data_IF_467003425330
#
_entry.id   IF_467003425330
#
_cell.length_a   1.000
_cell.length_b   1.000
_cell.length_c   1.000
_cell.angle_alpha   90.00
_cell.angle_beta   90.00
_cell.angle_gamma   90.00
#
_symmetry.space_group_name_H-M   'P 1'
#
loop_
_entity.id
_entity.type
_entity.pdbx_description
1 polymer ?
#
# COMPACT_ATOMS: atom_id res chain seq x y z
N UNK A 1 -13.16 2.60 -6.35
CA UNK A 1 -12.16 1.85 -5.51
C UNK A 1 -12.91 0.45 -5.91
N UNK A 2 -12.32 -0.62 -5.78
CA UNK A 2 -13.17 -1.93 -6.02
C UNK A 2 -12.64 -2.79 -5.19
N UNK A 3 -13.61 -3.29 -3.82
CA UNK A 3 -12.83 -4.68 -3.34
C UNK A 3 -12.65 -5.86 -4.19
N UNK A 4 -11.69 -7.00 -3.89
CA UNK A 4 -11.13 -7.44 -4.61
C UNK A 4 -11.32 -8.35 -3.33
N UNK A 5 -11.14 -10.16 -3.72
CA UNK A 5 -10.98 -11.61 -2.56
C UNK A 5 -9.29 -11.13 -2.36
N UNK A 6 -9.24 -11.49 -1.20
CA UNK A 6 -7.90 -12.20 -0.79
C UNK A 6 -7.29 -13.14 -0.86
N UNK A 7 -6.63 -13.55 -2.16
CA UNK A 7 -6.40 -14.98 -2.06
C UNK A 7 -4.39 -15.35 -2.16
N UNK A 8 -3.97 -16.63 -1.95
CA UNK A 8 -3.28 -17.25 -2.31
C UNK A 8 -1.92 -16.30 -3.27
N UNK A 9 -2.30 -15.59 -4.14
CA UNK A 9 -1.54 -14.84 -5.22
C UNK A 9 -1.20 -13.96 -4.29
N UNK A 10 -2.32 -12.79 -3.86
CA UNK A 10 -1.45 -11.80 -3.09
C UNK A 10 -1.11 -11.93 -1.41
N UNK A 11 -1.53 -13.01 -1.27
CA UNK A 11 -1.19 -13.65 0.40
C UNK A 11 0.92 -13.50 -0.26
N UNK A 12 1.05 -14.46 -0.87
CA UNK A 12 2.74 -14.63 -1.66
C UNK A 12 3.08 -13.03 -1.89
N UNK A 13 2.44 -11.95 -2.65
CA UNK A 13 2.84 -10.68 -2.52
C UNK A 13 3.12 -10.13 -1.29
N UNK A 14 2.11 -10.13 -0.47
CA UNK A 14 2.32 -9.62 1.08
C UNK A 14 3.35 -9.60 1.44
N UNK A 15 3.77 -10.97 1.51
CA UNK A 15 4.75 -11.92 2.29
C UNK A 15 6.40 -11.88 1.93
N UNK A 16 6.23 -11.33 0.42
CA UNK A 16 7.44 -11.19 0.30
C UNK A 16 7.85 -9.53 -0.10
N UNK A 17 6.95 -8.75 1.09
CA UNK A 17 8.09 -7.39 1.17
C UNK A 17 8.68 -7.55 2.79
N UNK A 18 9.82 -6.95 2.49
CA UNK A 18 10.64 -7.06 3.70
C UNK A 18 10.30 -6.96 4.96
N UNK A 19 8.94 -6.24 5.45
CA UNK A 19 8.81 -5.82 6.62
C UNK A 19 8.19 -7.27 6.89
N UNK A 20 7.92 -7.77 6.00
CA UNK A 20 6.75 -9.65 6.61
C UNK A 20 7.64 -10.58 6.24
N UNK A 21 8.67 -10.85 5.47
CA UNK A 21 9.21 -11.69 4.99
C UNK A 21 9.68 -12.60 5.70
N UNK A 22 10.53 -12.18 6.59
CA UNK A 22 11.62 -12.45 7.89
C UNK A 22 10.57 -12.99 9.04
N UNK A 23 9.20 -13.07 9.03
CA UNK A 23 8.41 -13.36 10.31
C UNK A 23 8.41 -15.13 10.21
N UNK A 24 8.09 -15.55 11.18
CA UNK A 24 7.92 -16.61 11.40
C UNK A 24 6.51 -17.11 10.92
N UNK A 25 5.82 -18.38 10.12
CA UNK A 25 4.97 -18.91 9.44
C UNK A 25 3.59 -18.42 10.75
N UNK A 26 4.07 -19.07 12.02
CA UNK A 26 2.68 -19.20 13.10
C UNK A 26 2.77 -17.35 13.06
N UNK A 27 3.62 -16.57 13.03
CA UNK A 27 2.72 -15.16 13.20
C UNK A 27 2.15 -14.71 11.68
N UNK A 28 2.53 -15.08 10.36
CA UNK A 28 1.94 -14.87 9.34
C UNK A 28 0.58 -14.99 9.27
N UNK A 29 0.31 -16.41 9.60
CA UNK A 29 -0.98 -16.83 9.94
C UNK A 29 -1.81 -15.92 11.18
N UNK A 30 -1.05 -15.21 11.82
CA UNK A 30 -2.13 -14.77 13.09
C UNK A 30 -2.62 -13.23 13.03
N UNK A 31 -1.21 -12.58 12.14
CA UNK A 31 -1.49 -11.59 11.49
C UNK A 31 -2.71 -11.69 10.45
N UNK A 32 -2.87 -12.80 9.44
CA UNK A 32 -4.11 -12.45 8.50
C UNK A 32 -5.23 -13.11 9.61
N UNK A 33 -5.17 -13.09 10.66
CA UNK A 33 -6.08 -13.79 11.38
C UNK A 33 -6.52 -12.33 11.92
N UNK A 34 -6.02 -12.02 13.12
CA UNK A 34 -6.18 -10.69 13.53
C UNK A 34 -6.23 -9.20 12.95
N UNK A 35 -5.43 -8.83 11.79
CA UNK A 35 -5.76 -7.80 11.25
C UNK A 35 -7.09 -7.65 10.43
N UNK A 36 -7.57 -6.38 10.31
CA UNK A 36 -8.57 -6.17 9.94
C UNK A 36 -8.29 -5.56 8.94
N UNK A 37 -7.53 -5.91 7.41
CA UNK A 37 -7.33 -5.32 6.42
C UNK A 37 -8.08 -5.85 5.17
N UNK A 38 -7.94 -4.87 3.73
CA UNK A 38 -9.13 -4.51 2.86
C UNK A 38 -8.06 -4.81 1.84
N UNK A 39 -8.64 -5.18 0.60
CA UNK A 39 -7.91 -5.51 -0.52
C UNK A 39 -8.83 -4.40 -1.58
N UNK A 40 -7.93 -3.67 -2.24
CA UNK A 40 -8.62 -3.11 -3.43
C UNK A 40 -8.12 -2.87 -4.58
N UNK A 41 -8.67 -2.92 -5.26
CA UNK A 41 -8.12 -2.46 -7.08
C UNK A 41 -8.29 -0.72 -6.86
N UNK A 42 -7.69 0.07 -7.38
CA UNK A 42 -7.65 1.64 -7.87
C UNK A 42 -7.30 1.85 -8.95
N UNK A 43 -8.08 2.55 -9.78
CA UNK A 43 -8.45 3.14 -10.96
C UNK A 43 -7.30 4.14 -11.02
N UNK A 44 -6.31 3.80 -12.78
CA UNK A 44 -5.17 4.69 -12.64
C UNK A 44 -5.22 6.24 -12.80
N UNK A 45 -4.93 7.01 -12.05
CA UNK A 45 -4.87 8.88 -11.94
C UNK A 45 -6.05 8.44 -10.77
N UNK A 46 -5.90 8.00 -9.84
CA UNK A 46 -6.94 7.96 -8.56
C UNK A 46 -6.40 8.83 -7.26
N UNK A 47 -6.15 9.26 -6.83
CA UNK A 47 -5.62 10.04 -5.83
C UNK A 47 -5.97 9.17 -4.50
N UNK A 48 -4.79 8.31 -3.52
CA UNK A 48 -5.30 7.40 -2.38
C UNK A 48 -5.05 8.57 -1.34
N UNK A 49 -3.72 9.55 -1.19
CA UNK A 49 -3.86 10.21 -0.28
C UNK A 49 -3.63 11.34 -0.39
N UNK A 50 -4.33 12.56 0.21
CA UNK A 50 -4.20 13.98 0.22
C UNK A 50 -3.28 14.36 1.26
N UNK A 51 -2.09 15.39 0.68
CA UNK A 51 -1.24 16.00 2.02
C UNK A 51 -2.66 16.70 3.11
N UNK A 52 -2.17 16.38 4.05
CA UNK A 52 -3.05 16.95 4.93
C UNK A 52 -3.77 15.91 5.80
N UNK A 53 -4.03 14.61 4.79
CA UNK A 53 -4.70 13.50 5.71
C UNK A 53 -4.34 12.75 6.65
N UNK A 54 -5.01 12.70 7.60
CA UNK A 54 -5.04 11.75 8.79
C UNK A 54 -4.72 10.33 8.67
N UNK A 55 -2.94 10.32 8.98
CA UNK A 55 -2.51 8.72 8.47
C UNK A 55 -3.04 7.51 9.79
N UNK A 56 -3.92 6.57 9.35
CA UNK A 56 -4.45 5.69 10.54
C UNK A 56 -4.16 4.58 9.98
N UNK A 57 -3.40 4.16 8.63
CA UNK A 57 -3.53 2.82 8.69
C UNK A 57 -1.99 2.66 7.70
N UNK A 58 -1.76 1.61 7.87
CA UNK A 58 -0.24 1.40 7.02
C UNK A 58 -1.07 0.90 5.35
N UNK A 59 -0.50 1.48 4.37
CA UNK A 59 -0.99 0.47 3.47
C UNK A 59 0.50 0.04 2.08
N UNK A 60 0.07 -0.75 1.89
CA UNK A 60 0.65 -1.79 1.08
C UNK A 60 0.44 -1.96 -0.08
N UNK A 61 1.19 -1.83 -0.95
CA UNK A 61 1.26 -1.86 -2.36
C UNK A 61 1.12 -2.44 -2.77
N UNK A 62 0.49 -3.70 -3.55
CA UNK A 62 1.06 -5.08 -4.07
C UNK A 62 1.03 -5.52 -5.40
N UNK A 63 0.70 -4.22 -6.62
CA UNK A 63 0.77 -4.70 -7.60
C UNK A 63 0.53 -2.79 -8.29
N UNK A 64 1.68 -2.82 -9.22
CA UNK A 64 1.39 -1.62 -10.05
C UNK A 64 2.68 -0.80 -9.22
N UNK A 65 2.31 0.39 -10.14
CA UNK A 65 3.09 1.94 -9.40
C UNK A 65 2.52 3.16 -8.70
N UNK A 66 2.88 3.42 -7.65
CA UNK A 66 2.25 4.64 -7.51
C UNK A 66 3.51 6.19 -7.53
N UNK A 67 3.05 7.23 -7.64
CA UNK A 67 3.51 8.61 -7.50
C UNK A 67 3.12 9.39 -6.39
N UNK A 68 4.38 10.14 -5.56
CA UNK A 68 4.38 11.05 -4.82
C UNK A 68 4.58 12.34 -5.09
N UNK A 69 3.76 13.12 -5.30
CA UNK A 69 3.74 14.60 -5.65
C UNK A 69 3.63 15.52 -4.31
N UNK A 70 4.32 16.51 -4.91
CA UNK A 70 3.86 17.70 -3.48
C UNK A 70 3.55 19.03 -4.13
N UNK A 71 2.89 20.34 -3.86
CA UNK A 71 2.79 21.07 -4.72
C UNK A 71 3.76 22.23 -4.47
N UNK A 72 4.46 22.67 -4.73
CA UNK A 72 5.54 23.94 -4.60
C UNK A 72 4.56 25.05 -4.09
N UNK A 73 5.53 26.12 -4.08
CA UNK A 73 4.84 27.30 -3.18
C UNK A 73 4.07 28.05 -4.55
N UNK A 74 4.68 27.72 -5.64
CA UNK A 74 3.92 28.44 -7.11
C UNK A 74 2.68 27.78 -7.43
N UNK A 75 2.24 26.88 -6.55
CA UNK A 75 1.08 25.95 -7.00
C UNK A 75 1.40 25.07 -7.77
N UNK A 76 2.85 24.68 -8.21
CA UNK A 76 2.62 22.94 -9.36
C UNK A 76 3.06 22.46 -8.69
N UNK A 77 2.73 21.47 -9.24
CA UNK A 77 2.87 19.68 -8.64
C UNK A 77 3.76 19.60 -9.35
N UNK A 78 4.85 18.66 -7.96
CA UNK A 78 5.88 18.46 -8.57
C UNK A 78 6.64 16.92 -7.85
N UNK A 79 6.56 15.92 -8.80
CA UNK A 79 6.50 14.74 -8.70
C UNK A 79 8.30 14.10 -7.95
N UNK A 80 8.18 13.83 -6.41
CA UNK A 80 9.07 13.08 -5.90
C UNK A 80 9.52 12.06 -5.41
N UNK A 81 8.76 11.30 -5.95
CA UNK A 81 9.08 9.75 -5.61
C UNK A 81 7.87 8.68 -6.29
N UNK A 82 8.19 7.87 -7.41
CA UNK A 82 7.31 6.39 -7.52
C UNK A 82 7.77 5.29 -6.79
N UNK A 83 6.53 4.78 -6.23
CA UNK A 83 6.61 3.59 -5.70
C UNK A 83 5.96 2.21 -6.04
N UNK A 84 6.85 1.55 -6.30
CA UNK A 84 6.96 0.01 -7.25
C UNK A 84 6.57 -1.02 -6.36
N UNK A 85 5.47 -1.74 -6.64
CA UNK A 85 5.08 -3.47 -5.76
C UNK A 85 6.79 -3.90 -6.01
N UNK A 86 6.39 -4.76 -4.81
CA UNK A 86 5.67 -4.86 -3.84
C UNK A 86 6.26 -4.12 -2.46
N UNK A 87 5.57 -3.10 -1.99
CA UNK A 87 5.95 -2.06 -1.11
C UNK A 87 4.71 -1.74 0.20
N UNK A 88 5.60 -2.01 1.06
CA UNK A 88 4.39 -1.09 2.51
C UNK A 88 5.07 0.39 1.97
N UNK A 89 3.79 1.34 2.83
CA UNK A 89 4.62 2.75 2.86
C UNK A 89 3.15 3.33 3.79
N UNK A 90 3.70 4.48 4.86
CA UNK A 90 2.75 4.69 5.73
C UNK A 90 3.14 6.09 5.32
N UNK A 91 2.20 6.52 5.72
CA UNK A 91 1.95 8.14 5.58
C UNK A 91 1.93 8.94 6.87
#
# INVERSE_FOLDING_TARGET
>A
MKSIPFNDYYKEKLFSIPLFKELPDYLKSEILKRLDFRLQEINENTVILEQGDICCNLYVLLEGTLEVNIIDANGNEVLIEHIESPRAFAT
#
